data_IF_761162651666
#
_entry.id   IF_761162651666
#
_cell.length_a   1.000
_cell.length_b   1.000
_cell.length_c   1.000
_cell.angle_alpha   90.00
_cell.angle_beta   90.00
_cell.angle_gamma   90.00
#
_symmetry.space_group_name_H-M   'P 1'
#
loop_
_entity.id
_entity.type
_entity.pdbx_description
1 polymer ?
#
# COMPACT_ATOMS: atom_id res chain seq x y z
N UNK A 1 26.81 4.41 -37.71
CA UNK A 1 25.04 3.83 -36.66
C UNK A 1 24.77 4.83 -36.75
N UNK A 2 23.06 4.70 -36.56
CA UNK A 2 22.16 5.73 -36.65
C UNK A 2 21.95 6.21 -34.93
N UNK A 3 22.78 7.16 -35.44
CA UNK A 3 22.41 8.12 -33.54
C UNK A 3 20.92 8.03 -32.62
N UNK A 4 19.80 8.21 -34.04
CA UNK A 4 18.89 7.94 -33.35
C UNK A 4 18.04 7.01 -32.23
N UNK A 5 18.69 5.52 -32.89
CA UNK A 5 18.33 4.34 -32.87
C UNK A 5 18.72 4.17 -30.87
N UNK A 6 19.99 4.80 -30.45
CA UNK A 6 21.05 4.82 -29.14
C UNK A 6 19.95 5.85 -28.59
N UNK A 7 19.87 7.03 -28.75
CA UNK A 7 18.96 7.90 -28.09
C UNK A 7 17.43 7.08 -27.49
N UNK A 8 16.98 6.26 -28.66
CA UNK A 8 15.65 5.67 -28.50
C UNK A 8 15.54 5.02 -27.58
N UNK A 9 16.79 3.82 -27.68
CA UNK A 9 17.29 2.84 -26.81
C UNK A 9 17.25 3.79 -25.15
N UNK A 10 17.87 4.36 -24.64
CA UNK A 10 18.30 5.19 -23.79
C UNK A 10 16.88 5.79 -22.97
N UNK A 11 15.95 6.30 -23.84
CA UNK A 11 14.91 6.85 -23.36
C UNK A 11 13.86 5.55 -22.94
N UNK A 12 13.80 4.53 -23.90
CA UNK A 12 12.79 3.55 -23.36
C UNK A 12 13.25 2.68 -21.86
N UNK A 13 15.01 2.48 -22.30
CA UNK A 13 15.41 1.82 -20.76
C UNK A 13 15.61 2.74 -19.59
N UNK A 14 15.00 4.43 -19.98
CA UNK A 14 14.99 5.08 -18.95
C UNK A 14 13.34 5.17 -18.74
N UNK A 15 12.34 4.72 -18.91
CA UNK A 15 11.19 4.55 -19.01
C UNK A 15 10.94 3.35 -18.12
N UNK A 16 11.58 2.02 -18.63
CA UNK A 16 10.95 0.96 -17.67
C UNK A 16 11.57 1.30 -16.66
N UNK A 17 13.47 1.79 -16.08
CA UNK A 17 13.37 1.87 -15.04
C UNK A 17 12.71 2.74 -14.26
N UNK A 18 12.47 3.64 -14.67
CA UNK A 18 11.27 4.77 -13.67
C UNK A 18 10.19 3.33 -13.48
N UNK A 19 9.53 3.02 -14.57
CA UNK A 19 8.03 2.32 -13.66
C UNK A 19 8.56 1.14 -12.85
N UNK A 20 9.90 0.48 -12.82
CA UNK A 20 9.89 -0.35 -11.87
C UNK A 20 10.46 0.30 -10.15
N UNK A 21 10.71 1.16 -10.33
CA UNK A 21 11.10 2.41 -9.52
C UNK A 21 9.91 2.55 -8.65
N UNK A 22 8.54 2.97 -9.67
CA UNK A 22 7.60 3.16 -9.19
C UNK A 22 6.71 2.29 -8.62
N UNK A 23 7.04 1.29 -8.76
CA UNK A 23 6.47 -0.53 -8.71
C UNK A 23 6.97 -0.53 -7.28
N UNK A 24 8.08 -0.54 -6.90
CA UNK A 24 8.72 -0.58 -5.42
C UNK A 24 8.13 0.37 -4.54
N UNK A 25 8.04 1.78 -4.99
CA UNK A 25 7.85 2.55 -4.03
C UNK A 25 6.30 2.68 -3.53
N UNK A 26 5.42 2.41 -4.66
CA UNK A 26 4.44 1.68 -4.16
C UNK A 26 4.03 0.88 -3.16
N UNK A 27 4.86 -0.32 -3.44
CA UNK A 27 4.89 -1.22 -1.98
C UNK A 27 5.53 -1.06 -1.14
N UNK A 28 6.17 -0.44 -1.18
CA UNK A 28 6.42 0.07 0.36
C UNK A 28 5.80 1.44 1.27
N UNK A 29 4.95 2.21 0.55
CA UNK A 29 4.21 2.94 0.99
C UNK A 29 2.91 2.03 1.11
N UNK A 30 2.34 0.84 0.37
CA UNK A 30 1.40 -0.17 1.25
C UNK A 30 1.88 -0.81 2.39
N UNK A 31 3.14 -1.09 2.27
CA UNK A 31 3.38 -1.51 3.63
C UNK A 31 3.46 -0.79 4.91
N UNK A 32 3.99 0.50 4.81
CA UNK A 32 3.69 1.58 5.71
C UNK A 32 2.64 1.75 6.04
N UNK A 33 1.76 1.57 4.56
CA UNK A 33 -0.04 2.25 5.13
C UNK A 33 -0.69 2.01 5.97
N UNK A 34 -0.40 -0.47 5.45
CA UNK A 34 -1.01 -1.15 6.44
C UNK A 34 -0.70 -1.42 8.27
N UNK A 35 0.98 -0.55 8.33
CA UNK A 35 1.53 -0.52 9.48
C UNK A 35 0.58 0.27 9.95
N UNK A 36 0.41 1.71 9.42
CA UNK A 36 -0.39 2.32 10.32
C UNK A 36 -1.91 2.07 10.18
N UNK A 37 -2.44 1.79 9.72
CA UNK A 37 -3.70 1.12 10.01
C UNK A 37 -3.53 -0.16 10.89
N UNK A 38 -2.93 -0.83 11.24
CA UNK A 38 -2.64 -1.62 12.47
C UNK A 38 -2.40 -0.45 13.91
N UNK A 39 -1.55 0.59 13.74
CA UNK A 39 -1.86 1.31 14.98
C UNK A 39 -3.45 2.11 15.21
N UNK A 40 -4.21 2.54 14.00
CA UNK A 40 -5.00 2.59 14.08
C UNK A 40 -6.46 1.83 15.06
N UNK A 41 -6.47 0.50 14.43
CA UNK A 41 -6.73 -0.41 14.98
C UNK A 41 -6.69 -0.79 16.54
N UNK A 42 -5.48 -0.42 17.05
CA UNK A 42 -4.68 -0.17 18.33
C UNK A 42 -5.26 0.98 19.36
N UNK A 43 -5.46 1.60 18.78
CA UNK A 43 -6.15 2.99 19.22
C UNK A 43 -7.67 2.94 19.20
N UNK A 44 -8.33 2.63 18.62
CA UNK A 44 -9.92 2.28 18.33
C UNK A 44 -9.92 0.99 19.38
N UNK A 45 -9.12 0.19 19.71
CA UNK A 45 -9.23 -1.20 20.64
C UNK A 45 -9.13 -0.24 21.93
N UNK A 46 -8.15 0.57 22.34
CA UNK A 46 -8.47 1.68 23.98
C UNK A 46 -9.44 2.34 23.79
N UNK A 47 -9.91 3.26 22.83
CA UNK A 47 -10.97 3.74 23.33
C UNK A 47 -12.17 3.37 23.54
N UNK A 48 -12.45 2.19 22.59
CA UNK A 48 -13.68 1.27 22.36
C UNK A 48 -13.49 0.82 24.53
N UNK A 49 -12.31 0.66 24.91
CA UNK A 49 -12.78 -0.19 26.14
C UNK A 49 -12.70 1.33 27.20
N UNK A 50 -12.62 2.73 27.31
CA UNK A 50 -12.47 3.69 27.63
C UNK A 50 -13.72 4.23 27.60
N UNK A 51 -14.31 4.31 26.40
CA UNK A 51 -15.44 5.71 26.03
C UNK A 51 -16.58 4.21 25.69
N UNK A 52 -17.25 3.31 26.60
CA UNK A 52 -18.32 2.48 26.45
C UNK A 52 -19.66 3.77 25.64
N UNK A 53 -19.54 3.29 23.99
CA UNK A 53 -20.62 4.24 23.61
C UNK A 53 -21.46 3.08 22.61
N UNK A 54 -22.69 3.07 22.38
CA UNK A 54 -23.08 2.13 21.44
C UNK A 54 -22.74 2.02 20.36
N UNK A 55 -21.47 2.71 19.57
CA UNK A 55 -21.03 2.82 18.57
C UNK A 55 -19.47 1.99 18.71
N UNK A 56 -19.27 2.47 19.44
CA UNK A 56 -17.86 1.40 19.72
C UNK A 56 -17.67 0.23 18.35
N UNK A 57 -18.26 -0.69 19.13
CA UNK A 57 -18.40 -2.11 18.75
C UNK A 57 -18.17 -2.38 16.94
N UNK A 58 -19.03 -0.77 16.48
CA UNK A 58 -18.98 -0.65 15.17
C UNK A 58 -18.01 -0.05 14.45
N UNK A 59 -17.12 1.00 15.15
CA UNK A 59 -16.31 1.35 14.56
C UNK A 59 -14.58 0.38 14.78
N UNK A 60 -15.18 -0.56 15.98
CA UNK A 60 -13.75 -1.44 15.72
C UNK A 60 -14.07 -2.46 14.98
N UNK A 61 -15.08 -2.78 14.06
CA UNK A 61 -15.58 -3.64 12.89
C UNK A 61 -14.88 -3.02 12.12
N UNK A 62 -15.71 -1.27 11.93
CA UNK A 62 -14.63 -0.70 10.56
C UNK A 62 -13.68 -0.92 10.52
N UNK A 63 -12.45 -0.78 11.59
CA UNK A 63 -11.39 -0.55 11.99
C UNK A 63 -10.82 -2.10 11.28
N UNK A 64 -11.43 -2.99 12.03
CA UNK A 64 -10.64 -4.58 11.41
C UNK A 64 -10.74 -5.11 9.80
N UNK A 65 -11.88 -4.46 9.32
CA UNK A 65 -12.21 -4.24 7.86
C UNK A 65 -11.41 -3.72 7.11
N UNK A 66 -10.96 -2.27 7.46
CA UNK A 66 -10.12 -1.42 6.85
C UNK A 66 -8.44 -1.87 6.97
N UNK A 67 -8.36 -2.65 8.24
CA UNK A 67 -6.82 -3.24 7.96
C UNK A 67 -6.48 -4.81 7.11
N UNK A 68 -8.01 -4.82 6.79
CA UNK A 68 -8.15 -6.18 6.10
C UNK A 68 -8.13 -6.09 4.45
N UNK A 69 -8.34 -4.94 4.16
CA UNK A 69 -8.87 -4.33 3.16
C UNK A 69 -7.21 -4.18 2.76
N UNK A 70 -6.60 -3.17 3.90
CA UNK A 70 -5.17 -2.70 3.51
C UNK A 70 -4.07 -4.13 3.48
N UNK A 71 -4.23 -5.42 4.15
CA UNK A 71 -3.52 -6.40 3.68
C UNK A 71 -3.65 -7.10 2.41
N UNK A 72 -5.06 -7.01 1.49
CA UNK A 72 -5.54 -7.37 0.84
C UNK A 72 -4.93 -6.67 -0.44
N UNK A 73 -4.34 -4.95 -0.02
CA UNK A 73 -3.94 -4.69 -1.45
C UNK A 73 -2.81 -4.57 -1.39
N UNK A 74 -1.90 -5.20 -0.24
CA UNK A 74 -0.47 -5.40 -0.35
C UNK A 74 -0.44 -6.85 -1.03
N UNK A 75 -0.80 -7.79 -1.01
CA UNK A 75 -1.10 -9.16 -1.84
C UNK A 75 -1.39 -9.15 -2.73
N UNK A 76 -2.17 -8.27 -3.67
CA UNK A 76 -2.47 -8.10 -4.66
C UNK A 76 -1.54 -7.11 -5.57
N UNK A 77 -0.62 -6.58 -4.80
CA UNK A 77 0.78 -5.33 -5.40
C UNK A 77 2.09 -6.17 -5.39
N UNK A 78 1.79 -7.13 -4.49
CA UNK A 78 2.92 -8.39 -4.90
C UNK A 78 2.73 -9.34 -6.08
N UNK A 79 1.71 -9.85 -6.14
CA UNK A 79 1.07 -10.46 -7.07
C UNK A 79 1.69 -9.81 -8.61
N UNK A 80 1.21 -8.78 -8.54
CA UNK A 80 1.19 -7.96 -9.88
C UNK A 80 2.51 -7.06 -9.97
N UNK A 81 3.64 -7.23 -9.39
CA UNK A 81 4.95 -6.75 -8.92
C UNK A 81 5.64 -8.20 -9.97
N UNK A 82 5.65 -8.84 -9.38
CA UNK A 82 6.15 -10.41 -9.72
C UNK A 82 5.55 -10.90 -10.87
N UNK A 83 4.18 -10.77 -11.56
CA UNK A 83 3.67 -11.03 -12.77
C UNK A 83 4.25 -10.32 -13.79
#
# INVERSE_FOLDING_TARGET
MPIEGQFAQTAFSGLNSFWFASKFAVMILSLLYFVFSLIVLRQINFMTEVLITDVAPVLRAFAILHSGLALGIIILLIGFLFS
#
